data_IF_207485541141
#
_entry.id   IF_207485541141
#
_cell.length_a   1.000
_cell.length_b   1.000
_cell.length_c   1.000
_cell.angle_alpha   90.00
_cell.angle_beta   90.00
_cell.angle_gamma   90.00
#
_symmetry.space_group_name_H-M   'P 1'
#
loop_
_entity.id
_entity.type
_entity.pdbx_description
1 polymer ?
#
# COMPACT_ATOMS: atom_id res chain seq x y z
N UNK A 1 16.71 -48.65 -4.43
CA UNK A 1 17.57 -47.21 -4.74
C UNK A 1 16.57 -46.80 -5.18
N UNK A 2 15.66 -45.91 -4.97
CA UNK A 2 14.68 -44.90 -5.58
C UNK A 2 15.30 -43.32 -6.19
N UNK A 3 15.30 -42.71 -6.96
CA UNK A 3 16.18 -41.61 -7.22
C UNK A 3 15.40 -40.64 -5.86
N UNK A 4 16.20 -39.96 -5.07
CA UNK A 4 16.10 -39.04 -3.86
C UNK A 4 15.62 -37.79 -4.81
N UNK A 5 14.13 -37.31 -4.69
CA UNK A 5 13.94 -35.81 -4.88
C UNK A 5 14.36 -35.33 -4.58
N UNK A 6 14.69 -34.06 -5.50
CA UNK A 6 15.16 -32.78 -5.22
C UNK A 6 14.54 -32.01 -3.88
N UNK A 7 15.57 -32.06 -2.45
CA UNK A 7 14.86 -30.93 -1.42
C UNK A 7 15.19 -29.52 -2.44
N UNK A 8 13.67 -28.79 -2.17
CA UNK A 8 13.71 -28.11 -2.75
C UNK A 8 14.19 -26.52 -1.33
N UNK A 9 15.10 -26.07 -1.99
CA UNK A 9 15.73 -25.04 -1.27
C UNK A 9 14.86 -24.18 -0.71
N UNK A 10 14.59 -23.81 -0.02
CA UNK A 10 13.93 -22.66 0.66
C UNK A 10 13.85 -21.12 -0.30
N UNK A 11 13.40 -21.12 -0.91
CA UNK A 11 13.87 -20.18 -2.33
C UNK A 11 12.82 -19.06 -1.30
N UNK A 12 13.41 -17.97 -0.42
CA UNK A 12 12.93 -16.85 -0.48
C UNK A 12 12.63 -16.26 -1.41
N UNK A 13 11.41 -15.52 -1.63
CA UNK A 13 11.13 -14.54 -2.85
C UNK A 13 11.52 -13.30 -2.61
N UNK A 14 11.89 -12.59 -3.58
CA UNK A 14 12.22 -11.55 -3.67
C UNK A 14 10.85 -10.74 -2.37
N UNK A 15 11.56 -9.37 -2.25
CA UNK A 15 10.65 -8.57 -1.32
C UNK A 15 9.49 -7.60 -2.15
N UNK A 16 8.30 -8.22 -2.03
CA UNK A 16 7.43 -6.89 -2.44
C UNK A 16 7.09 -6.41 -2.90
N UNK A 17 6.72 -4.89 -3.88
CA UNK A 17 6.98 -3.91 -3.44
C UNK A 17 5.34 -3.19 -3.71
N UNK A 18 5.00 -2.30 -2.35
CA UNK A 18 3.82 -2.22 -2.23
C UNK A 18 3.53 -0.67 -2.05
N UNK A 19 2.88 -0.15 -3.34
CA UNK A 19 2.98 1.56 -3.22
C UNK A 19 1.22 1.96 -3.19
N UNK A 20 1.80 2.90 -1.91
CA UNK A 20 0.35 3.40 -1.37
C UNK A 20 0.42 5.00 -2.10
N UNK A 21 -0.97 5.05 -2.73
CA UNK A 21 -1.29 6.28 -3.51
C UNK A 21 -2.59 6.91 -3.57
N UNK A 22 -2.71 8.04 -3.53
CA UNK A 22 -4.39 8.91 -3.26
C UNK A 22 -4.67 8.83 -4.96
N UNK A 23 -6.14 8.16 -5.11
CA UNK A 23 -6.56 8.18 -6.26
C UNK A 23 -7.88 9.10 -6.37
N UNK A 24 -8.33 9.70 -7.44
CA UNK A 24 -9.44 10.53 -7.52
C UNK A 24 -10.06 9.77 -8.81
N UNK A 25 -11.29 9.11 -8.38
CA UNK A 25 -12.03 8.38 -9.53
C UNK A 25 -12.88 9.68 -10.37
N UNK A 26 -12.20 9.80 -11.85
CA UNK A 26 -12.64 10.52 -12.75
C UNK A 26 -13.07 9.87 -13.75
N UNK A 27 -14.10 8.99 -13.51
CA UNK A 27 -14.66 8.10 -14.96
C UNK A 27 -15.88 8.81 -15.49
N UNK A 28 -16.22 8.39 -16.32
CA UNK A 28 -17.46 8.47 -17.16
C UNK A 28 -19.08 8.74 -16.40
N UNK A 29 -18.62 8.01 -15.27
CA UNK A 29 -19.73 8.32 -14.14
C UNK A 29 -20.54 9.54 -13.58
N UNK A 30 -21.30 10.45 -13.46
CA UNK A 30 -21.64 11.49 -12.28
C UNK A 30 -20.67 11.32 -11.65
N UNK A 31 -19.81 12.76 -11.52
CA UNK A 31 -19.40 12.72 -9.98
C UNK A 31 -20.42 13.31 -9.34
N UNK A 32 -20.40 12.94 -7.77
CA UNK A 32 -21.43 13.12 -6.99
C UNK A 32 -21.64 14.88 -6.36
N UNK A 33 -22.41 15.23 -6.22
CA UNK A 33 -22.39 16.66 -5.52
C UNK A 33 -21.32 17.21 -4.70
N UNK A 34 -20.89 16.30 -4.14
CA UNK A 34 -19.31 16.59 -3.23
C UNK A 34 -18.06 15.81 -4.12
N UNK A 35 -18.02 15.92 -5.24
CA UNK A 35 -16.71 15.65 -6.11
C UNK A 35 -16.61 14.25 -6.55
N UNK A 36 -15.42 14.35 -6.90
CA UNK A 36 -14.87 12.59 -7.45
C UNK A 36 -15.28 11.79 -6.25
N UNK A 37 -15.02 9.99 -6.20
CA UNK A 37 -14.34 9.45 -5.56
C UNK A 37 -12.93 9.77 -5.30
N UNK A 38 -12.83 9.75 -4.06
CA UNK A 38 -11.09 9.90 -3.58
C UNK A 38 -10.84 8.91 -2.08
N UNK A 39 -9.92 7.51 -3.22
CA UNK A 39 -9.17 6.76 -2.08
C UNK A 39 -7.68 6.39 -2.63
N UNK A 40 -7.47 6.18 -0.86
CA UNK A 40 -5.94 6.16 -1.04
C UNK A 40 -5.87 3.98 -1.37
N UNK A 41 -4.96 3.90 -2.36
CA UNK A 41 -4.77 2.45 -2.71
C UNK A 41 -3.65 2.11 -2.50
N UNK A 42 -3.39 0.29 -2.47
CA UNK A 42 -2.48 -0.07 -2.22
C UNK A 42 -2.36 -0.90 -3.16
N UNK A 43 -0.73 -0.84 -4.00
CA UNK A 43 -0.62 -1.39 -5.45
C UNK A 43 0.57 -2.30 -5.25
N UNK A 44 0.54 -3.69 -5.80
CA UNK A 44 1.57 -4.13 -5.78
C UNK A 44 1.97 -4.31 -7.40
N UNK A 45 3.75 -3.99 -7.12
CA UNK A 45 4.19 -3.40 -8.56
C UNK A 45 4.60 -4.80 -9.32
N UNK A 46 4.89 -6.29 -8.53
CA UNK A 46 4.85 -7.11 -9.26
C UNK A 46 3.80 -7.56 -9.92
N UNK A 47 2.44 -8.32 -9.03
CA UNK A 47 1.27 -8.59 -9.62
C UNK A 47 0.73 -7.82 -10.60
N UNK A 48 0.39 -6.34 -10.34
CA UNK A 48 -0.15 -5.44 -11.16
C UNK A 48 -1.31 -4.93 -10.84
N UNK A 49 -1.70 -4.99 -9.46
CA UNK A 49 -2.88 -5.32 -8.93
C UNK A 49 -2.99 -4.25 -7.42
N UNK A 50 -4.42 -3.86 -7.45
CA UNK A 50 -4.66 -2.97 -6.28
C UNK A 50 -5.10 -4.02 -5.36
N UNK A 51 -4.37 -4.30 -4.21
CA UNK A 51 -4.47 -5.46 -2.83
C UNK A 51 -5.77 -4.41 -2.22
N UNK A 52 -5.74 -3.83 -1.70
CA UNK A 52 -6.41 -3.01 -1.03
C UNK A 52 -6.54 -1.36 -1.29
N UNK A 53 -8.07 -0.79 -0.66
CA UNK A 53 -8.22 0.34 -0.62
C UNK A 53 -9.30 0.98 0.23
N UNK A 54 -8.77 1.72 0.59
CA UNK A 54 -9.12 2.90 1.73
C UNK A 54 -10.28 3.70 1.33
N UNK A 55 -11.53 4.25 1.54
CA UNK A 55 -12.00 5.55 0.97
C UNK A 55 -11.75 6.98 1.60
N UNK A 56 -11.33 7.98 1.09
CA UNK A 56 -11.40 8.84 1.72
C UNK A 56 -12.43 9.88 1.79
N UNK A 57 -13.12 10.21 3.25
CA UNK A 57 -14.40 10.58 3.52
C UNK A 57 -14.16 11.95 3.97
N UNK A 58 -13.30 12.71 4.14
CA UNK A 58 -13.35 13.92 5.01
C UNK A 58 -13.32 15.08 4.02
N UNK A 59 -13.69 15.97 4.04
CA UNK A 59 -13.55 17.28 3.45
C UNK A 59 -12.07 18.57 4.10
N UNK A 60 -11.10 17.71 4.49
CA UNK A 60 -9.86 18.45 5.01
C UNK A 60 -9.29 18.44 3.70
N UNK A 61 -8.16 18.58 3.86
CA UNK A 61 -7.01 19.24 2.72
C UNK A 61 -6.78 17.59 2.36
N UNK A 62 -6.77 17.58 1.10
CA UNK A 62 -6.19 16.14 0.65
C UNK A 62 -5.16 15.38 0.99
N UNK A 63 -4.49 16.35 1.05
CA UNK A 63 -2.95 15.08 2.11
C UNK A 63 -3.07 15.23 3.37
N UNK A 64 -3.98 15.83 4.02
CA UNK A 64 -4.11 15.55 5.46
C UNK A 64 -5.37 14.07 5.55
N UNK A 65 -6.33 14.14 4.45
CA UNK A 65 -7.38 13.14 4.12
C UNK A 65 -6.73 11.67 3.86
N UNK A 66 -5.29 11.93 3.04
CA UNK A 66 -4.67 10.45 3.02
C UNK A 66 -3.68 9.82 3.88
N UNK A 67 -3.23 11.11 4.54
CA UNK A 67 -2.50 10.38 5.88
C UNK A 67 -3.58 9.75 6.86
N UNK A 68 -4.73 10.37 7.05
CA UNK A 68 -6.18 9.88 8.20
C UNK A 68 -6.13 8.33 7.84
N UNK A 69 -6.36 8.00 6.35
CA UNK A 69 -7.06 6.59 6.42
C UNK A 69 -5.48 6.05 6.35
N UNK A 70 -4.24 6.40 5.90
CA UNK A 70 -3.41 5.48 5.94
C UNK A 70 -3.18 4.35 6.52
N UNK A 71 -3.21 4.60 7.89
CA UNK A 71 -2.94 3.95 8.65
C UNK A 71 -3.90 2.69 8.54
N UNK A 72 -5.39 2.53 8.50
CA UNK A 72 -6.57 1.75 8.21
C UNK A 72 -6.27 1.03 6.79
N UNK A 73 -5.72 1.48 5.86
CA UNK A 73 -4.95 1.04 4.84
C UNK A 73 -3.92 0.06 5.08
N UNK A 74 -2.86 0.38 5.85
CA UNK A 74 -1.80 -0.70 6.08
C UNK A 74 -2.59 -1.88 6.78
N UNK A 75 -3.21 -1.85 7.83
CA UNK A 75 -3.30 -2.91 8.94
C UNK A 75 -4.40 -3.96 8.24
N UNK A 76 -4.99 -3.75 6.40
CA UNK A 76 -5.28 -4.62 6.16
C UNK A 76 -4.73 -5.62 5.04
N UNK A 77 -3.23 -5.26 5.09
CA UNK A 77 -1.79 -6.29 4.27
C UNK A 77 -1.20 -7.18 5.64
N UNK A 78 -1.30 -8.08 4.78
CA UNK A 78 -0.09 -8.91 4.97
C UNK A 78 1.72 -8.07 5.04
N UNK A 79 1.94 -8.22 5.78
CA UNK A 79 3.56 -7.62 5.63
C UNK A 79 4.94 -7.94 5.23
N UNK A 80 4.66 -9.54 5.99
CA UNK A 80 5.42 -10.15 5.93
C UNK A 80 6.73 -10.38 4.38
N UNK A 81 7.82 -10.23 4.00
CA UNK A 81 8.46 -9.90 2.70
C UNK A 81 7.80 -9.00 1.83
N UNK A 82 7.23 -7.98 2.52
CA UNK A 82 6.81 -6.32 1.41
C UNK A 82 7.62 -5.37 2.56
N UNK A 83 7.68 -4.47 0.93
CA UNK A 83 8.47 -3.36 1.30
C UNK A 83 6.98 -2.11 1.08
N UNK A 84 6.93 -1.35 1.84
CA UNK A 84 5.86 0.10 1.79
C UNK A 84 6.79 1.11 0.90
N UNK A 85 6.25 1.32 -0.50
CA UNK A 85 6.86 2.07 -1.19
C UNK A 85 5.83 3.29 -1.38
N UNK A 86 5.63 5.12 -1.42
CA UNK A 86 5.53 6.08 -1.60
C UNK A 86 6.00 7.39 -1.63
N UNK A 87 5.43 8.32 -1.73
CA UNK A 87 6.13 9.66 -1.78
C UNK A 87 6.42 10.29 -0.85
N UNK A 88 6.86 11.86 -0.39
CA UNK A 88 7.34 12.26 0.61
C UNK A 88 6.21 12.41 1.41
N UNK A 89 4.81 12.58 0.97
CA UNK A 89 3.85 12.71 1.99
C UNK A 89 3.66 11.76 3.06
N UNK A 90 3.77 10.47 2.68
CA UNK A 90 3.78 9.43 3.58
C UNK A 90 5.14 8.82 4.39
N UNK A 91 6.20 9.57 4.53
CA UNK A 91 7.25 9.80 5.46
C UNK A 91 6.87 10.13 6.61
N UNK A 92 5.96 9.39 7.72
CA UNK A 92 5.54 9.98 8.81
C UNK A 92 5.98 8.83 9.74
N UNK A 93 6.67 9.14 10.77
CA UNK A 93 7.42 8.08 11.81
C UNK A 93 6.50 7.28 12.25
N UNK A 94 5.16 7.45 12.64
CA UNK A 94 4.19 6.55 12.62
C UNK A 94 3.83 5.92 11.99
N UNK A 95 3.50 6.02 10.70
CA UNK A 95 3.15 4.78 9.44
C UNK A 95 4.57 3.72 9.36
N UNK A 96 5.53 4.62 9.37
CA UNK A 96 6.78 3.66 9.15
C UNK A 96 7.08 2.55 9.83
N UNK A 97 6.70 3.57 11.49
CA UNK A 97 6.77 2.27 12.66
C UNK A 97 5.55 1.27 12.67
N UNK A 98 4.54 1.54 12.09
CA UNK A 98 3.43 0.59 12.20
C UNK A 98 3.65 -0.34 11.07
N UNK A 99 4.23 -0.26 9.76
CA UNK A 99 5.04 -1.01 8.77
C UNK A 99 5.86 -2.38 9.27
N UNK A 100 6.88 -1.85 10.25
CA UNK A 100 8.02 -2.14 10.81
C UNK A 100 7.43 -2.82 12.03
N UNK A 101 5.99 -2.68 12.73
CA UNK A 101 5.48 -3.42 13.65
C UNK A 101 5.11 -4.70 13.06
N UNK A 102 4.40 -4.39 11.89
CA UNK A 102 3.65 -5.84 11.26
C UNK A 102 4.62 -6.66 10.43
N UNK A 103 5.92 -6.42 10.59
CA UNK A 103 6.47 -7.57 9.94
C UNK A 103 7.50 -7.19 8.54
N UNK A 104 7.26 -5.97 7.84
CA UNK A 104 7.67 -5.27 6.75
C UNK A 104 8.55 -4.12 6.78
N UNK A 105 9.28 -3.56 5.81
CA UNK A 105 10.20 -2.94 5.18
C UNK A 105 9.29 -1.61 4.68
N UNK A 106 10.32 -0.43 4.97
CA UNK A 106 9.39 0.69 4.05
C UNK A 106 10.83 1.36 2.86
N UNK A 107 10.60 1.89 1.64
CA UNK A 107 11.48 2.75 1.39
C UNK A 107 10.49 4.13 0.22
N UNK A 108 10.90 5.05 1.01
CA UNK A 108 9.61 6.29 0.68
C UNK A 108 10.69 7.39 0.07
N UNK A 109 10.00 8.05 -1.12
CA UNK A 109 11.23 8.99 -2.00
C UNK A 109 10.90 10.69 -1.22
N UNK A 110 11.99 10.78 -0.76
CA UNK A 110 11.95 12.27 -0.25
C UNK A 110 12.65 13.51 -1.55
N UNK A 111 12.31 14.42 -1.66
CA UNK A 111 12.55 14.94 -2.92
C UNK A 111 12.76 16.64 -2.35
#
# INVERSE_FOLDING_TARGET
MGPSSPRRSGAVSPPQGIAIDGKAQRGRLRVAADGPVHALSAFCHEAGIVLAQEPITTAVGKAEAELTVAPTLLDRLDWHGRVLTGDALFCQHALCAQVRAAGGDYLLLVK
#
